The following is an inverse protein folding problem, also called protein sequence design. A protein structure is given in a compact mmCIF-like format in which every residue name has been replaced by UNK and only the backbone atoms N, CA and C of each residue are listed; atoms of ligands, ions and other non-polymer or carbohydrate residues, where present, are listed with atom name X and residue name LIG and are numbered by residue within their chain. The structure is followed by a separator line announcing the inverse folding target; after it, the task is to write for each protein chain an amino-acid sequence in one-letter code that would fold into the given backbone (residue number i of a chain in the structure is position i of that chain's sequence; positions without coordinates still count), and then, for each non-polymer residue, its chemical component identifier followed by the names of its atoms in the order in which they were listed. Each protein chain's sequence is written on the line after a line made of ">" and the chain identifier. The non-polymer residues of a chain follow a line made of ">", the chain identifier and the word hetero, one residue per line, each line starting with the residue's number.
data_IF_297258171541
#
_entry.id   IF_297258171541
#
_cell.length_a   1.000
_cell.length_b   1.000
_cell.length_c   1.000
_cell.angle_alpha   90.00
_cell.angle_beta   90.00
_cell.angle_gamma   90.00
#
_symmetry.space_group_name_H-M   'P 1'
#
loop_
_entity.id
_entity.type
_entity.pdbx_description
1 polymer ?
#
# COMPACT_ATOMS: atom_id res chain seq x y z
N UNK A 1 -3.24 7.99 -19.43
CA UNK A 1 -2.05 7.99 -19.49
C UNK A 1 -1.67 8.28 -17.85
N UNK A 2 -0.88 7.40 -17.39
CA UNK A 2 -0.28 7.62 -16.34
C UNK A 2 0.85 8.73 -15.40
N UNK A 3 1.11 9.72 -16.24
CA UNK A 3 1.78 10.95 -16.49
C UNK A 3 1.59 11.31 -14.91
N UNK A 4 2.47 12.39 -14.36
CA UNK A 4 2.20 12.94 -12.95
C UNK A 4 2.07 12.32 -11.91
N UNK A 5 1.89 10.39 -12.00
CA UNK A 5 1.82 9.90 -10.71
C UNK A 5 3.43 9.87 -9.07
N UNK A 6 2.36 10.83 -8.33
CA UNK A 6 2.66 11.19 -7.55
C UNK A 6 2.96 10.32 -6.37
N UNK A 7 3.72 8.90 -6.58
CA UNK A 7 4.19 8.19 -5.65
C UNK A 7 5.13 6.96 -6.27
N UNK A 8 5.77 6.82 -5.75
CA UNK A 8 6.80 6.34 -6.27
C UNK A 8 6.14 4.56 -6.71
N UNK A 9 6.90 4.02 -7.52
CA UNK A 9 6.55 2.81 -7.93
C UNK A 9 7.30 1.68 -7.00
N UNK A 10 6.33 0.34 -6.37
CA UNK A 10 6.78 -0.73 -5.55
C UNK A 10 7.91 -1.19 -5.93
N UNK A 11 9.09 -1.33 -4.90
CA UNK A 11 10.28 -2.19 -5.30
C UNK A 11 9.92 -3.33 -4.98
N UNK A 12 10.67 -4.48 -5.96
CA UNK A 12 10.72 -5.24 -5.96
C UNK A 12 9.24 -5.88 -5.91
N UNK A 13 9.24 -7.06 -4.35
CA UNK A 13 7.96 -8.38 -4.31
C UNK A 13 6.95 -7.39 -3.35
N UNK A 14 7.29 -5.91 -3.30
CA UNK A 14 6.21 -5.16 -2.42
C UNK A 14 4.43 -5.13 -2.38
N UNK A 15 4.85 -5.12 -3.86
CA UNK A 15 3.65 -4.67 -4.59
C UNK A 15 2.71 -6.15 -4.42
N UNK A 16 1.54 -5.75 -4.73
CA UNK A 16 0.39 -7.02 -4.39
C UNK A 16 -0.98 -6.79 -5.30
N UNK A 17 -1.11 -8.14 -6.24
CA UNK A 17 -2.37 -7.56 -7.16
C UNK A 17 -3.47 -8.11 -6.97
N UNK A 18 -4.14 -7.55 -6.29
CA UNK A 18 -5.76 -7.89 -6.20
C UNK A 18 -6.60 -7.07 -6.69
N UNK A 19 -7.52 -8.26 -7.55
CA UNK A 19 -9.17 -7.48 -7.92
C UNK A 19 -8.92 -7.01 -9.44
N UNK A 20 -7.89 -6.84 -10.11
CA UNK A 20 -7.33 -6.04 -11.54
C UNK A 20 -6.78 -4.75 -10.62
N UNK A 21 -5.92 -4.91 -9.21
CA UNK A 21 -5.37 -3.44 -8.97
C UNK A 21 -3.56 -4.32 -8.63
N UNK A 22 -2.93 -3.32 -8.67
CA UNK A 22 -1.32 -3.50 -7.92
C UNK A 22 -1.50 -2.21 -6.76
N UNK A 23 -1.35 -2.70 -5.90
CA UNK A 23 -1.64 -2.32 -4.18
C UNK A 23 0.19 -1.89 -3.65
N UNK A 24 0.72 -1.05 -3.49
CA UNK A 24 1.17 -1.14 -2.25
C UNK A 24 1.51 0.11 -1.43
N UNK A 25 2.17 -0.25 -0.12
CA UNK A 25 2.32 1.02 0.39
C UNK A 25 3.93 1.85 0.20
N UNK A 26 3.37 3.44 0.01
CA UNK A 26 3.66 4.45 0.07
C UNK A 26 3.80 5.49 0.73
N UNK A 27 5.02 6.26 1.32
CA UNK A 27 5.44 7.99 1.76
C UNK A 27 4.96 8.67 1.34
N UNK A 28 3.78 9.70 2.03
CA UNK A 28 3.36 10.98 1.70
C UNK A 28 3.80 12.00 2.48
N UNK A 29 3.88 13.00 1.93
CA UNK A 29 4.23 14.09 3.08
C UNK A 29 5.46 14.36 3.61
N UNK A 30 6.39 13.86 2.76
CA UNK A 30 7.87 14.21 3.30
C UNK A 30 7.90 12.60 4.13
N UNK A 31 7.47 11.73 3.85
CA UNK A 31 7.67 10.28 5.04
C UNK A 31 6.50 10.90 6.63
N UNK A 32 5.67 12.03 6.13
CA UNK A 32 4.88 11.83 6.90
C UNK A 32 3.98 10.85 7.47
N UNK A 33 3.55 10.53 6.99
CA UNK A 33 2.40 9.91 6.85
C UNK A 33 2.58 8.37 5.01
N UNK A 34 1.92 7.35 5.47
CA UNK A 34 2.08 5.90 4.68
C UNK A 34 0.54 5.30 4.44
N UNK A 35 0.19 5.78 2.90
CA UNK A 35 -1.21 5.28 2.46
C UNK A 35 -0.16 3.86 1.69
N UNK A 36 -1.90 3.25 1.16
CA UNK A 36 -2.02 2.29 0.65
C UNK A 36 -2.46 3.04 -0.57
N UNK A 37 -1.51 2.68 -1.99
CA UNK A 37 -1.75 3.35 -3.43
C UNK A 37 -2.08 1.84 -4.26
N UNK A 38 -3.59 2.13 -4.28
CA UNK A 38 -3.93 1.27 -5.53
C UNK A 38 -4.16 1.49 -6.58
N UNK A 39 -3.09 0.82 -7.75
CA UNK A 39 -3.43 1.28 -9.03
C UNK A 39 -4.19 -0.04 -10.06
N UNK A 40 -5.18 0.94 -10.73
CA UNK A 40 -6.10 0.16 -11.71
C UNK A 40 -5.62 0.14 -13.16
N UNK A 41 -4.99 -1.13 -13.40
CA UNK A 41 -4.10 -1.29 -15.03
C UNK A 41 -5.15 -0.85 -16.20
N UNK A 42 -6.10 -1.01 -15.93
CA UNK A 42 -7.47 -1.49 -17.11
C UNK A 42 -7.57 0.07 -17.49
N UNK A 43 -7.75 0.74 -16.00
CA UNK A 43 -8.16 2.18 -16.05
C UNK A 43 -7.13 3.23 -16.02
N UNK A 44 -6.19 3.03 -15.94
CA UNK A 44 -4.85 3.58 -15.60
C UNK A 44 -4.96 5.25 -14.83
N UNK A 45 -5.95 4.25 -13.36
CA UNK A 45 -6.03 5.85 -12.39
C UNK A 45 -5.78 4.68 -11.30
N UNK A 46 -5.53 5.52 -10.50
CA UNK A 46 -5.19 5.02 -9.10
C UNK A 46 -6.20 5.44 -7.93
N UNK A 47 -6.34 5.12 -6.42
CA UNK A 47 -6.68 5.59 -5.40
C UNK A 47 -5.76 5.55 -4.16
N UNK A 48 -6.07 6.41 -3.14
CA UNK A 48 -5.26 6.50 -1.88
C UNK A 48 -6.25 5.40 -0.87
N UNK A 49 -5.61 4.94 -0.61
CA UNK A 49 -6.67 3.74 0.27
C UNK A 49 -5.66 4.36 1.90
N UNK A 50 -6.76 4.52 2.82
CA UNK A 50 -6.25 4.90 4.38
C UNK A 50 -5.86 3.56 5.01
N UNK A 51 -4.63 3.94 5.89
CA UNK A 51 -4.40 2.52 6.47
C UNK A 51 -5.72 3.03 7.87
N UNK A 52 -5.80 1.41 8.22
CA UNK A 52 -6.24 1.00 9.38
C UNK A 52 -5.86 1.92 10.54
N UNK A 53 -6.44 2.24 11.71
CA UNK A 53 -6.02 2.58 12.84
C UNK A 53 -5.40 1.37 13.35
N UNK A 54 -4.19 1.11 13.62
CA UNK A 54 -3.46 -0.08 14.58
C UNK A 54 -3.59 0.00 16.38
N UNK A 55 -4.08 1.52 16.80
CA UNK A 55 -4.06 1.41 18.20
C UNK A 55 -2.40 1.14 19.35
N UNK A 56 -1.55 1.46 17.94
CA UNK A 56 -0.46 1.53 18.85
C UNK A 56 0.34 2.83 18.10
N UNK A 57 0.88 3.18 18.83
CA UNK A 57 1.97 4.61 18.18
C UNK A 57 3.20 4.39 17.55
N UNK A 58 3.80 3.05 17.94
CA UNK A 58 4.97 2.53 17.46
C UNK A 58 5.28 2.58 15.92
N UNK A 59 6.60 2.83 15.49
CA UNK A 59 6.42 2.22 14.04
C UNK A 59 6.66 0.68 13.76
N UNK A 60 5.82 -0.11 13.94
CA UNK A 60 5.79 -1.66 13.41
C UNK A 60 6.25 -1.74 12.25
N UNK A 61 7.07 -2.53 11.48
CA UNK A 61 7.02 -3.51 10.23
C UNK A 61 6.05 -3.42 10.07
N UNK A 62 5.29 -3.19 8.89
CA UNK A 62 3.93 -3.95 8.30
C UNK A 62 4.45 -4.31 6.92
N UNK A 63 3.64 -5.08 6.63
CA UNK A 63 3.36 -6.13 5.52
C UNK A 63 2.44 -5.87 5.15
N UNK A 64 2.35 -5.52 3.46
CA UNK A 64 0.95 -5.70 2.80
C UNK A 64 0.89 -7.28 2.38
N UNK A 65 -0.31 -7.50 2.46
CA UNK A 65 -0.58 -8.89 1.78
C UNK A 65 -1.77 -9.25 1.32
N UNK A 66 -2.06 -10.45 0.40
CA UNK A 66 -2.96 -11.07 -0.24
C UNK A 66 -3.78 -12.11 0.53
N UNK A 67 -4.74 -12.13 1.55
CA UNK A 67 -5.17 -13.15 2.25
C UNK A 67 -6.42 -14.04 1.39
N UNK A 68 -6.70 -14.48 0.78
CA UNK A 68 -8.00 -15.13 0.27
C UNK A 68 -8.73 -14.23 -0.22
N UNK A 69 -8.04 -13.69 -1.26
CA UNK A 69 -8.35 -12.78 -2.44
C UNK A 69 -8.62 -11.23 -1.84
N UNK A 70 -8.01 -10.66 -0.15
CA UNK A 70 -8.55 -9.77 0.48
C UNK A 70 -6.59 -8.89 0.48
N UNK A 71 -6.60 -7.59 0.42
CA UNK A 71 -5.72 -6.76 0.66
C UNK A 71 -5.72 -6.96 2.20
N UNK A 72 -4.64 -7.16 2.44
CA UNK A 72 -4.39 -7.17 4.14
C UNK A 72 -3.20 -6.48 4.35
N UNK A 73 -2.99 -5.94 6.26
CA UNK A 73 -2.23 -5.67 6.36
C UNK A 73 -1.71 -6.83 7.56
N UNK A 74 -0.10 -7.16 7.68
CA UNK A 74 0.47 -8.02 8.60
C UNK A 74 1.44 -7.26 9.51
N UNK A 75 0.75 -7.15 10.84
CA UNK A 75 1.98 -6.43 11.98
C UNK A 75 2.85 -7.14 12.45
N UNK A 76 4.36 -7.24 12.41
CA UNK A 76 5.40 -8.19 12.74
C UNK A 76 5.74 -7.47 14.14
N UNK A 77 5.39 -8.51 15.06
CA UNK A 77 6.15 -8.45 16.44
C UNK A 77 7.22 -8.76 16.37
N UNK A 78 8.43 -8.61 17.08
CA UNK A 78 9.34 -8.83 17.20
C UNK A 78 9.21 -9.52 18.84
N UNK A 79 8.72 -11.01 18.80
CA UNK A 79 8.59 -11.44 20.38
C UNK A 79 9.97 -11.72 21.10
#
# INVERSE_FOLDING_TARGET
>A
MIQDFPYGVPFESSGKFVSGTVNWLAWKDWFKSCVIVSLDLEKESYQEIMQPDYGVEIEIVRTLVVLRDCLSILHLTDT
#
